data_IF_555438237255
#
_entry.id   IF_555438237255
#
_cell.length_a   1.000
_cell.length_b   1.000
_cell.length_c   1.000
_cell.angle_alpha   90.00
_cell.angle_beta   90.00
_cell.angle_gamma   90.00
#
_symmetry.space_group_name_H-M   'P 1'
#
loop_
_entity.id
_entity.type
_entity.pdbx_description
1 polymer ?
#
# COMPACT_ATOMS: atom_id res chain seq x y z
N UNK A 1 -19.23 -13.82 -12.92
CA UNK A 1 -19.46 -12.68 -14.26
C UNK A 1 -18.15 -10.93 -13.94
N UNK A 2 -16.74 -12.06 -14.29
CA UNK A 2 -15.94 -10.74 -14.11
C UNK A 2 -15.76 -10.15 -15.85
N UNK A 3 -16.07 -8.70 -16.08
CA UNK A 3 -15.70 -8.44 -17.48
C UNK A 3 -15.79 -7.07 -18.06
N UNK A 4 -16.74 -5.94 -17.08
CA UNK A 4 -17.31 -4.79 -17.33
C UNK A 4 -15.96 -3.83 -17.08
N UNK A 5 -14.94 -3.74 -16.08
CA UNK A 5 -13.92 -2.94 -15.16
C UNK A 5 -12.87 -3.13 -16.12
N UNK A 6 -12.17 -3.57 -16.73
CA UNK A 6 -11.06 -3.71 -17.61
C UNK A 6 -11.24 -2.93 -18.75
N UNK A 7 -11.93 -3.24 -19.93
CA UNK A 7 -12.39 -2.86 -20.94
C UNK A 7 -12.53 -1.32 -21.30
N UNK A 8 -13.40 -0.76 -19.77
CA UNK A 8 -13.41 1.18 -20.11
C UNK A 8 -12.14 1.74 -19.67
N UNK A 9 -11.21 1.56 -18.82
CA UNK A 9 -9.87 1.13 -18.39
C UNK A 9 -8.93 1.46 -20.08
N UNK A 10 -9.09 0.60 -20.67
CA UNK A 10 -8.17 0.79 -22.05
C UNK A 10 -8.30 1.60 -22.87
N UNK A 11 -10.55 2.24 -23.32
CA UNK A 11 -10.37 2.88 -23.92
C UNK A 11 -10.25 4.67 -23.18
N UNK A 12 -10.39 4.59 -22.32
CA UNK A 12 -10.14 5.99 -21.23
C UNK A 12 -8.33 6.07 -21.55
N UNK A 13 -7.78 5.19 -21.64
CA UNK A 13 -6.41 5.55 -21.72
C UNK A 13 -5.95 5.70 -23.13
N UNK A 14 -6.53 4.77 -24.10
CA UNK A 14 -6.20 5.35 -25.23
C UNK A 14 -6.93 6.86 -25.73
N UNK A 15 -7.77 7.69 -25.73
CA UNK A 15 -8.53 8.74 -25.46
C UNK A 15 -7.68 10.11 -24.53
N UNK A 16 -6.74 9.48 -23.40
CA UNK A 16 -5.66 10.37 -22.44
C UNK A 16 -4.52 10.15 -23.67
N UNK A 17 -4.21 9.86 -24.78
CA UNK A 17 -2.99 9.23 -25.45
C UNK A 17 -3.12 10.57 -26.34
N UNK A 18 -3.80 11.36 -26.85
CA UNK A 18 -4.13 12.70 -27.14
C UNK A 18 -3.76 14.00 -26.69
N UNK A 19 -4.22 13.58 -25.20
CA UNK A 19 -3.53 14.95 -24.75
C UNK A 19 -2.37 14.78 -23.37
N UNK A 20 -1.42 13.87 -23.55
CA UNK A 20 -0.33 13.78 -22.91
C UNK A 20 1.34 13.93 -23.91
N UNK A 21 1.41 14.59 -24.69
CA UNK A 21 2.32 15.33 -25.41
C UNK A 21 3.92 14.33 -25.24
N UNK A 22 3.88 14.00 -23.95
CA UNK A 22 5.14 13.62 -23.32
C UNK A 22 5.31 12.21 -23.19
N UNK A 23 4.44 11.29 -23.49
CA UNK A 23 4.08 9.82 -23.11
C UNK A 23 3.98 9.54 -21.55
N UNK A 24 4.19 10.93 -20.63
CA UNK A 24 4.39 10.42 -19.18
C UNK A 24 3.45 9.92 -18.52
N UNK A 25 1.97 10.12 -18.69
CA UNK A 25 1.23 9.49 -17.87
C UNK A 25 0.90 7.71 -18.43
N UNK A 26 1.41 7.17 -19.50
CA UNK A 26 1.37 5.95 -20.26
C UNK A 26 2.86 5.24 -18.94
N UNK A 27 4.12 5.78 -19.25
CA UNK A 27 4.96 5.52 -18.63
C UNK A 27 4.85 4.94 -16.91
N UNK A 28 4.12 6.22 -16.02
CA UNK A 28 3.49 6.28 -14.86
C UNK A 28 2.45 4.77 -14.88
N UNK A 29 1.50 4.55 -15.80
CA UNK A 29 0.92 3.57 -15.67
C UNK A 29 1.27 2.16 -15.86
N UNK A 30 2.49 1.80 -16.52
CA UNK A 30 3.24 0.94 -16.49
C UNK A 30 4.21 0.55 -15.20
N UNK A 31 4.59 1.74 -15.21
CA UNK A 31 5.57 1.18 -13.83
C UNK A 31 4.80 0.82 -12.35
N UNK A 32 3.03 1.98 -12.65
CA UNK A 32 1.98 1.74 -11.52
C UNK A 32 1.61 -0.12 -11.38
N UNK A 33 1.66 -0.95 -13.05
CA UNK A 33 1.81 -2.14 -12.83
C UNK A 33 2.14 -3.12 -12.99
N UNK A 34 3.91 -2.91 -12.92
CA UNK A 34 5.34 -3.36 -12.79
C UNK A 34 5.31 -3.89 -11.22
N UNK A 35 4.79 -2.74 -10.40
CA UNK A 35 4.79 -2.96 -9.18
C UNK A 35 3.74 -3.64 -8.36
N UNK A 36 2.60 -3.78 -9.19
CA UNK A 36 1.46 -4.75 -8.47
C UNK A 36 2.06 -5.49 -8.99
N UNK A 37 2.23 -6.36 -10.23
CA UNK A 37 2.84 -7.51 -10.83
C UNK A 37 4.07 -7.93 -9.52
N UNK A 38 4.84 -7.17 -9.24
CA UNK A 38 6.09 -7.72 -8.69
C UNK A 38 5.71 -7.89 -7.13
N UNK A 39 4.89 -7.73 -6.78
CA UNK A 39 4.21 -8.49 -4.81
C UNK A 39 3.66 -9.43 -4.99
N UNK A 40 3.64 -10.20 -6.03
CA UNK A 40 2.97 -11.32 -6.11
C UNK A 40 4.41 -12.45 -6.70
N UNK A 41 5.14 -12.21 -7.07
CA UNK A 41 6.83 -12.90 -7.39
C UNK A 41 7.11 -13.56 -6.07
N UNK A 42 7.92 -14.67 -6.16
CA UNK A 42 8.63 -15.37 -4.74
C UNK A 42 9.73 -14.65 -4.78
N UNK A 43 10.44 -14.79 -3.45
CA UNK A 43 11.50 -13.32 -2.86
C UNK A 43 12.63 -13.39 -3.94
N UNK A 44 13.70 -14.49 -4.11
CA UNK A 44 14.14 -14.23 -4.89
C UNK A 44 14.16 -13.07 -6.54
N UNK A 45 13.31 -13.14 -7.19
CA UNK A 45 12.83 -12.45 -8.59
C UNK A 45 11.99 -11.48 -7.84
N UNK A 46 11.72 -11.32 -6.95
CA UNK A 46 10.90 -9.91 -6.60
C UNK A 46 12.24 -9.22 -6.20
N UNK A 47 13.41 -9.17 -5.16
CA UNK A 47 14.64 -8.61 -5.42
C UNK A 47 14.87 -8.16 -6.19
N UNK A 48 15.54 -8.92 -7.55
CA UNK A 48 15.70 -8.67 -8.45
C UNK A 48 14.73 -7.31 -9.51
N UNK A 49 13.72 -7.62 -9.58
CA UNK A 49 11.97 -6.81 -10.45
C UNK A 49 12.56 -5.79 -9.24
N UNK A 50 12.48 -5.50 -8.24
CA UNK A 50 12.86 -4.35 -7.57
C UNK A 50 13.54 -3.17 -7.76
N UNK A 51 14.86 -3.64 -7.79
CA UNK A 51 15.77 -2.72 -8.74
C UNK A 51 16.22 -2.47 -9.44
N UNK A 52 15.61 -3.48 -10.79
CA UNK A 52 15.02 -3.03 -12.05
C UNK A 52 14.05 -1.95 -11.52
N UNK A 53 12.52 -1.90 -11.20
CA UNK A 53 11.87 -1.45 -10.97
C UNK A 53 12.88 0.26 -10.78
N UNK A 54 13.38 0.21 -9.51
CA UNK A 54 13.56 1.19 -8.79
C UNK A 54 14.61 1.56 -9.57
N UNK A 55 15.27 1.19 -10.40
CA UNK A 55 16.24 2.21 -11.96
C UNK A 55 15.38 2.73 -13.11
N UNK A 56 14.52 2.16 -13.26
CA UNK A 56 13.54 2.64 -14.27
C UNK A 56 12.59 3.60 -14.02
N UNK A 57 11.71 3.54 -12.83
CA UNK A 57 11.25 4.35 -12.03
C UNK A 57 12.71 5.92 -11.87
N UNK A 58 13.21 5.79 -11.26
CA UNK A 58 14.63 7.17 -11.13
C UNK A 58 14.57 7.42 -12.22
N UNK A 59 14.56 7.09 -13.54
CA UNK A 59 15.04 7.49 -15.03
C UNK A 59 13.52 7.91 -15.36
N UNK A 60 12.40 7.91 -15.31
CA UNK A 60 11.07 8.16 -15.76
C UNK A 60 10.71 9.58 -16.05
N UNK A 61 11.93 10.56 -15.22
CA UNK A 61 11.91 12.07 -15.15
C UNK A 61 9.91 12.77 -14.49
N UNK A 62 9.40 11.76 -14.07
CA UNK A 62 8.67 12.28 -12.79
C UNK A 62 8.72 12.14 -11.67
N UNK A 63 8.58 13.63 -11.14
CA UNK A 63 9.16 14.14 -10.10
C UNK A 63 8.38 12.88 -9.04
N UNK A 64 7.14 12.35 -8.93
CA UNK A 64 6.53 11.71 -8.16
C UNK A 64 6.70 10.21 -7.77
N UNK A 65 6.95 9.81 -9.24
CA UNK A 65 7.59 8.40 -9.17
C UNK A 65 8.85 8.49 -8.82
N UNK A 66 9.84 9.28 -8.83
CA UNK A 66 11.32 9.59 -8.51
C UNK A 66 11.19 9.67 -7.41
N UNK A 67 10.50 10.15 -6.40
CA UNK A 67 10.52 10.64 -5.26
C UNK A 67 9.67 9.21 -4.69
N UNK A 68 9.15 8.59 -5.22
CA UNK A 68 8.49 6.94 -4.73
C UNK A 68 9.96 6.01 -4.79
N UNK A 69 10.61 5.75 -5.70
CA UNK A 69 11.42 5.34 -6.46
C UNK A 69 12.81 5.53 -4.75
N UNK A 70 12.62 6.52 -4.48
CA UNK A 70 13.45 7.21 -3.01
C UNK A 70 13.22 6.26 -2.07
N UNK A 71 11.94 6.56 -2.16
CA UNK A 71 11.40 6.24 -0.49
C UNK A 71 11.63 4.39 -0.60
N UNK A 72 10.90 3.50 -1.66
CA UNK A 72 11.29 1.96 -1.65
C UNK A 72 12.55 2.01 -1.84
N UNK A 73 13.41 2.61 -2.83
CA UNK A 73 15.04 2.05 -2.35
C UNK A 73 15.40 1.97 -0.79
N UNK A 74 15.25 3.62 -0.05
CA UNK A 74 14.88 3.32 1.36
C UNK A 74 14.85 2.37 2.00
N UNK A 75 13.75 1.67 2.02
CA UNK A 75 13.10 1.03 2.89
C UNK A 75 13.40 -0.44 2.02
N UNK A 76 13.96 -1.11 1.15
CA UNK A 76 14.38 -2.18 0.41
C UNK A 76 14.41 -3.26 1.48
N UNK A 77 15.40 -3.17 2.04
CA UNK A 77 15.50 -4.37 3.85
C UNK A 77 14.16 -4.76 4.26
N UNK A 78 13.11 -3.96 3.77
CA UNK A 78 12.17 -3.72 5.33
C UNK A 78 10.77 -4.71 3.90
N UNK A 79 10.67 -3.88 2.89
CA UNK A 79 10.21 -4.85 1.94
C UNK A 79 9.97 -5.87 1.56
N UNK A 80 11.54 -6.41 1.42
CA UNK A 80 12.00 -7.86 1.25
C UNK A 80 11.64 -8.74 2.15
N UNK A 81 11.84 -8.31 3.62
CA UNK A 81 11.70 -8.70 5.00
C UNK A 81 10.25 -8.90 4.97
N UNK A 82 9.40 -7.88 4.67
CA UNK A 82 8.03 -8.28 4.38
C UNK A 82 7.21 -9.20 3.78
N UNK A 83 7.95 -9.57 2.48
CA UNK A 83 7.99 -10.59 1.86
C UNK A 83 8.23 -11.85 1.96
N UNK A 84 9.58 -12.27 2.82
CA UNK A 84 10.16 -13.45 3.03
C UNK A 84 9.10 -13.52 4.09
N UNK A 85 8.46 -13.01 5.12
CA UNK A 85 7.65 -13.19 6.55
C UNK A 85 6.42 -13.25 5.58
N UNK A 86 5.88 -13.66 4.80
CA UNK A 86 4.36 -13.64 3.88
C UNK A 86 3.11 -13.21 4.99
N UNK A 87 3.75 -11.87 5.08
CA UNK A 87 2.59 -11.30 5.75
C UNK A 87 1.57 -11.00 4.85
N UNK A 88 -0.12 -11.39 4.78
CA UNK A 88 -0.61 -11.12 3.48
C UNK A 88 -1.48 -9.67 3.84
N UNK A 89 -1.51 -9.38 3.05
CA UNK A 89 -1.70 -8.03 2.71
C UNK A 89 -3.23 -7.78 3.16
N UNK A 90 -3.68 -9.29 3.12
CA UNK A 90 -5.75 -9.41 3.96
C UNK A 90 -5.03 -8.64 5.34
N UNK A 91 -4.39 -9.14 6.21
CA UNK A 91 -3.76 -8.85 7.55
C UNK A 91 -3.73 -7.61 7.87
N UNK A 92 -2.76 -7.04 7.08
CA UNK A 92 -3.16 -5.50 7.34
C UNK A 92 -4.08 -4.64 6.84
N UNK A 93 -4.90 -4.98 5.76
CA UNK A 93 -5.97 -4.29 5.01
C UNK A 93 -6.94 -4.55 6.17
N UNK A 94 -7.20 -6.02 7.35
CA UNK A 94 -8.29 -5.58 8.19
C UNK A 94 -7.44 -4.96 9.53
N UNK A 95 -6.32 -4.57 9.62
CA UNK A 95 -5.95 -3.40 11.17
C UNK A 95 -6.17 -2.57 10.14
N UNK A 96 -5.93 -1.78 9.26
CA UNK A 96 -6.29 -0.69 8.16
C UNK A 96 -8.01 -0.11 8.85
N UNK A 97 -8.71 -1.49 8.60
CA UNK A 97 -10.07 -1.59 8.65
C UNK A 97 -10.60 -1.26 10.13
N UNK A 98 -10.07 -2.11 11.00
CA UNK A 98 -10.32 -1.78 12.77
C UNK A 98 -9.94 -0.34 12.80
N UNK A 99 -9.07 -0.23 12.49
CA UNK A 99 -8.27 1.57 12.67
C UNK A 99 -9.41 2.61 12.46
N UNK A 100 -9.89 2.57 11.13
CA UNK A 100 -10.61 3.59 10.21
C UNK A 100 -12.06 3.79 10.97
N UNK A 101 -12.53 2.22 11.16
CA UNK A 101 -13.68 2.33 12.28
C UNK A 101 -14.00 2.77 13.81
N UNK A 102 -12.73 2.57 14.14
CA UNK A 102 -11.77 3.04 15.77
C UNK A 102 -11.93 4.74 15.39
N UNK A 103 -11.48 5.19 14.42
CA UNK A 103 -11.61 6.72 14.04
C UNK A 103 -12.76 6.81 14.09
N UNK A 104 -14.13 6.72 12.99
CA UNK A 104 -15.46 7.09 12.81
C UNK A 104 -15.87 7.35 14.17
N UNK A 105 -15.86 5.65 15.10
CA UNK A 105 -16.22 5.50 16.07
C UNK A 105 -16.16 6.62 17.16
N UNK A 106 -14.85 7.65 17.29
CA UNK A 106 -14.25 8.15 18.00
C UNK A 106 -15.15 9.52 18.13
N UNK A 107 -15.60 10.08 16.96
CA UNK A 107 -16.51 11.07 16.93
C UNK A 107 -15.31 12.14 16.98
N UNK A 108 -14.21 12.83 17.33
CA UNK A 108 -13.10 13.31 17.25
C UNK A 108 -13.02 14.07 18.66
N UNK A 109 -11.74 12.98 19.31
CA UNK A 109 -10.99 13.14 20.57
C UNK A 109 -10.36 14.13 20.66
N UNK A 110 -10.41 15.29 21.32
CA UNK A 110 -9.81 16.53 21.39
C UNK A 110 -8.16 16.25 21.52
N UNK A 111 -7.67 15.00 21.98
CA UNK A 111 -6.35 14.64 22.06
C UNK A 111 -6.11 13.43 21.29
N UNK A 112 -4.86 13.21 20.50
CA UNK A 112 -4.26 12.23 19.70
C UNK A 112 -3.76 10.94 20.38
N UNK A 113 -3.46 11.34 21.86
CA UNK A 113 -3.18 10.62 22.80
C UNK A 113 -4.13 9.54 23.28
N UNK A 114 -5.57 9.94 23.46
CA UNK A 114 -6.56 9.08 23.56
C UNK A 114 -7.21 8.63 22.47
N UNK A 115 -7.34 9.08 21.23
CA UNK A 115 -7.17 7.86 19.80
C UNK A 115 -6.12 6.92 19.98
N UNK A 116 -4.80 7.07 20.38
CA UNK A 116 -3.90 6.07 19.89
C UNK A 116 -4.04 4.97 21.25
N UNK A 117 -4.37 5.72 22.62
CA UNK A 117 -5.01 4.55 23.19
C UNK A 117 -5.91 3.90 23.11
N UNK A 118 -6.62 4.21 22.22
CA UNK A 118 -7.96 3.28 21.92
C UNK A 118 -7.62 2.07 20.84
N UNK A 119 -7.00 3.07 19.90
CA UNK A 119 -6.60 1.81 19.11
C UNK A 119 -5.49 0.73 19.82
N UNK A 120 -5.06 1.19 20.18
CA UNK A 120 -3.57 0.04 20.70
C UNK A 120 -4.16 -0.77 21.65
N UNK A 121 -5.69 -0.34 22.51
CA UNK A 121 -6.36 -1.37 23.13
C UNK A 121 -7.54 -2.07 22.51
N UNK A 122 -8.04 -1.60 20.94
CA UNK A 122 -8.34 -1.98 20.44
C UNK A 122 -7.78 -3.07 19.33
N UNK A 123 -6.81 -3.31 19.27
CA UNK A 123 -6.02 -3.50 17.77
C UNK A 123 -4.34 -4.79 18.77
N UNK A 124 -4.72 -4.22 20.02
CA UNK A 124 -3.18 -4.80 20.73
C UNK A 124 -3.49 -6.21 20.97
N UNK A 125 -4.58 -6.52 20.71
CA UNK A 125 -4.94 -8.00 21.40
C UNK A 125 -4.90 -8.29 22.79
N UNK A 126 -5.12 -7.18 24.26
CA UNK A 126 -4.73 -7.60 25.11
C UNK A 126 -5.40 -8.06 25.92
N UNK A 127 -4.88 -9.78 26.32
CA UNK A 127 -6.11 -10.03 27.47
C UNK A 127 -6.56 -9.25 28.53
N UNK A 128 -7.53 -8.52 28.65
CA UNK A 128 -7.85 -7.33 29.66
C UNK A 128 -8.71 -8.86 30.55
N UNK A 129 -8.26 -9.27 31.77
CA UNK A 129 -8.73 -9.70 32.71
C UNK A 129 -9.26 -9.03 33.39
N UNK A 130 -10.86 -8.87 33.06
CA UNK A 130 -11.67 -7.91 34.47
C UNK A 130 -11.49 -8.60 35.60
N UNK A 131 -11.21 -8.15 37.24
CA UNK A 131 -11.19 -8.25 37.99
C UNK A 131 -12.33 -8.97 38.27
N UNK A 132 -12.27 -10.15 38.86
CA UNK A 132 -14.11 -10.52 39.25
C UNK A 132 -14.76 -10.07 40.68
N UNK A 133 -15.58 -9.59 40.45
CA UNK A 133 -16.47 -8.75 41.66
C UNK A 133 -16.05 -9.67 42.86
N UNK A 134 -15.33 -9.66 44.16
CA UNK A 134 -15.23 -10.67 45.47
C UNK A 134 -17.07 -9.79 45.64
N UNK A 135 -17.65 -11.22 45.69
CA UNK A 135 -18.83 -11.05 46.40
C UNK A 135 -18.53 -11.28 47.92
#
# INVERSE_FOLDING_TARGET
>A
MPGRRHRNQHETLAALRNTDPKGQLHRAWQLRELLRTLLRHPLEQARGELKHWVFWASHSRIPEITELARKIRRRRPDILRTIELGYSNARLEASDNRIKVTIRMAYGFHHVDNLTALITLRCGGLDIRLPQPTI
#
